data_IF_770773146544
#
_entry.id   IF_770773146544
#
_cell.length_a   1.000
_cell.length_b   1.000
_cell.length_c   1.000
_cell.angle_alpha   90.00
_cell.angle_beta   90.00
_cell.angle_gamma   90.00
#
_symmetry.space_group_name_H-M   'P 1'
#
loop_
_entity.id
_entity.type
_entity.pdbx_description
1 polymer ?
#
# COMPACT_ATOMS: atom_id res chain seq x y z
N UNK A 1 12.50 -8.93 8.87
CA UNK A 1 11.71 -8.18 9.98
C UNK A 1 11.48 -6.64 10.88
N UNK A 2 11.54 -6.06 9.86
CA UNK A 2 11.40 -4.46 10.19
C UNK A 2 10.06 -4.87 10.12
N UNK A 3 9.16 -4.67 8.49
CA UNK A 3 7.51 -5.14 8.14
C UNK A 3 6.75 -5.54 9.42
N UNK A 4 6.97 -6.58 9.96
CA UNK A 4 6.34 -7.20 10.87
C UNK A 4 6.34 -6.31 12.22
N UNK A 5 7.73 -5.82 12.76
CA UNK A 5 7.79 -5.01 14.33
C UNK A 5 6.38 -3.58 13.55
N UNK A 6 6.73 -2.99 12.45
CA UNK A 6 6.25 -1.97 12.44
C UNK A 6 4.33 -2.05 12.26
N UNK A 7 4.37 -3.74 12.03
CA UNK A 7 2.43 -3.29 11.79
C UNK A 7 2.22 -3.99 12.70
N UNK A 8 2.71 -4.93 13.66
CA UNK A 8 1.98 -5.56 14.59
C UNK A 8 2.28 -4.71 16.03
N UNK A 9 2.78 -3.52 16.04
CA UNK A 9 3.01 -2.95 17.15
C UNK A 9 2.55 -1.51 16.52
N UNK A 10 1.76 -0.69 17.31
CA UNK A 10 1.12 0.86 16.83
C UNK A 10 2.18 1.10 17.62
N UNK A 11 2.78 1.13 18.66
CA UNK A 11 3.73 2.10 19.53
C UNK A 11 5.41 2.51 18.22
N UNK A 12 5.71 0.89 17.52
CA UNK A 12 6.93 0.97 16.81
C UNK A 12 6.60 2.37 15.74
N UNK A 13 5.42 1.93 15.06
CA UNK A 13 4.96 3.07 14.43
C UNK A 13 5.15 4.77 14.75
N UNK A 14 4.34 4.78 15.80
CA UNK A 14 4.30 6.00 16.41
C UNK A 14 5.64 6.40 16.99
N UNK A 15 6.67 5.47 17.21
CA UNK A 15 7.56 5.78 17.90
C UNK A 15 8.70 6.20 16.55
N UNK A 16 8.65 5.61 15.46
CA UNK A 16 9.41 6.11 14.19
C UNK A 16 8.55 7.45 13.44
N UNK A 17 7.23 7.86 13.91
CA UNK A 17 7.21 9.02 13.50
C UNK A 17 7.60 9.92 14.10
N UNK A 18 7.88 9.87 15.33
CA UNK A 18 8.69 10.93 16.29
C UNK A 18 10.02 11.02 15.85
N UNK A 19 10.86 9.96 16.00
CA UNK A 19 12.17 9.64 15.54
C UNK A 19 12.59 10.57 14.15
N UNK A 20 11.42 10.62 13.59
CA UNK A 20 11.81 10.57 11.56
C UNK A 20 12.43 11.79 11.42
N UNK A 21 12.52 12.67 12.31
CA UNK A 21 13.18 13.93 11.43
C UNK A 21 14.33 13.89 12.12
N UNK A 22 14.60 13.01 13.45
CA UNK A 22 16.30 13.59 14.13
C UNK A 22 16.90 12.36 13.36
N UNK A 23 16.33 11.30 12.67
CA UNK A 23 17.25 10.18 11.80
C UNK A 23 16.63 10.05 10.00
N UNK A 24 16.70 11.12 9.50
CA UNK A 24 16.07 10.55 7.95
C UNK A 24 17.17 10.15 7.50
N UNK A 25 18.18 10.05 7.38
CA UNK A 25 19.06 9.03 6.72
C UNK A 25 19.04 7.42 7.05
N UNK A 26 18.44 6.92 8.51
CA UNK A 26 18.32 5.96 9.38
C UNK A 26 16.71 5.58 8.44
N UNK A 27 15.74 6.53 8.81
CA UNK A 27 14.41 6.47 7.59
C UNK A 27 14.48 5.77 5.94
N UNK A 28 14.92 6.89 5.82
CA UNK A 28 15.44 6.28 3.88
C UNK A 28 15.97 5.14 4.07
N UNK A 29 16.73 4.78 4.60
CA UNK A 29 17.29 3.61 4.40
C UNK A 29 16.17 2.23 5.01
N UNK A 30 15.46 2.49 5.72
CA UNK A 30 13.80 1.68 6.05
C UNK A 30 12.88 1.75 5.37
N UNK A 31 12.81 2.87 4.62
CA UNK A 31 11.94 2.75 3.31
C UNK A 31 11.98 1.97 2.32
N UNK A 32 13.66 2.56 1.56
CA UNK A 32 14.21 1.33 0.71
C UNK A 32 14.05 0.00 0.72
N UNK A 33 14.46 -0.87 1.57
CA UNK A 33 14.38 -1.87 2.63
C UNK A 33 13.12 -2.22 2.65
N UNK A 34 11.85 -1.51 2.91
CA UNK A 34 10.65 -1.78 2.51
C UNK A 34 9.94 -2.04 1.41
N UNK A 35 10.44 -1.36 0.26
CA UNK A 35 10.10 -1.07 -0.97
C UNK A 35 11.09 -2.65 -2.07
N UNK A 36 12.35 -3.15 -1.55
CA UNK A 36 12.69 -3.74 -1.99
C UNK A 36 12.28 -5.15 -1.21
N UNK A 37 11.98 -5.02 -0.09
CA UNK A 37 11.44 -6.92 0.35
C UNK A 37 10.18 -7.40 0.17
N UNK A 38 9.35 -6.10 -0.55
CA UNK A 38 8.04 -5.90 -0.72
C UNK A 38 7.01 -7.33 -1.28
N UNK A 39 7.68 -7.99 -2.38
CA UNK A 39 7.27 -9.00 -2.32
C UNK A 39 7.28 -9.83 -1.70
N UNK A 40 8.00 -10.20 -0.31
CA UNK A 40 8.24 -10.97 0.47
C UNK A 40 7.18 -10.93 1.64
N UNK A 41 7.01 -9.50 1.72
CA UNK A 41 6.15 -9.21 3.47
C UNK A 41 4.64 -8.28 2.76
N UNK A 42 4.54 -8.26 1.53
CA UNK A 42 3.22 -7.87 1.05
C UNK A 42 2.17 -8.81 1.62
N UNK A 43 2.66 -10.30 1.33
CA UNK A 43 1.16 -11.71 1.24
C UNK A 43 1.27 -11.27 2.56
N UNK A 44 1.89 -11.38 3.71
CA UNK A 44 1.53 -11.26 5.52
C UNK A 44 0.90 -9.78 5.55
N UNK A 45 1.15 -8.87 5.05
CA UNK A 45 0.46 -7.56 5.13
C UNK A 45 -0.99 -7.47 4.53
N UNK A 46 -0.94 -8.01 3.34
CA UNK A 46 -2.97 -8.46 2.66
C UNK A 46 -3.18 -9.48 3.26
N UNK A 47 -3.06 -10.15 4.64
CA UNK A 47 -3.68 -11.25 5.15
C UNK A 47 -4.09 -10.37 6.39
N UNK A 48 -3.84 -8.87 6.71
CA UNK A 48 -4.19 -8.36 7.65
C UNK A 48 -4.72 -7.08 7.24
N UNK A 49 -6.21 -6.88 7.21
CA UNK A 49 -6.38 -5.33 6.79
C UNK A 49 -5.95 -4.10 7.59
N UNK A 50 -5.74 -4.55 9.09
CA UNK A 50 -5.57 -3.82 9.87
C UNK A 50 -3.89 -3.13 9.85
N UNK A 51 -3.24 -4.48 9.69
CA UNK A 51 -2.04 -4.21 9.50
C UNK A 51 -0.93 -3.31 8.43
N UNK A 52 -2.34 -3.53 7.22
CA UNK A 52 -2.01 -2.52 6.05
C UNK A 52 -2.70 -1.27 5.99
N UNK A 53 -3.47 -0.82 7.34
CA UNK A 53 -4.02 0.18 7.74
C UNK A 53 -3.33 1.24 8.16
N UNK A 54 -2.67 0.79 9.29
CA UNK A 54 -1.78 1.39 10.02
C UNK A 54 -0.65 1.65 9.39
N UNK A 55 0.16 1.12 8.20
CA UNK A 55 1.18 0.92 7.57
C UNK A 55 0.72 2.59 6.84
N UNK A 56 -0.63 2.26 5.63
CA UNK A 56 -0.57 3.43 5.05
C UNK A 56 -1.06 4.57 5.56
N UNK A 57 -1.33 4.54 6.78
CA UNK A 57 -1.65 5.96 7.78
C UNK A 57 0.01 6.38 7.98
N UNK A 58 1.19 5.67 8.45
CA UNK A 58 2.19 5.68 8.86
C UNK A 58 2.67 6.41 7.29
N UNK A 59 2.75 5.61 6.32
CA UNK A 59 3.55 6.58 5.26
C UNK A 59 2.93 7.39 4.44
N UNK A 60 1.67 7.85 4.84
CA UNK A 60 0.94 8.88 4.10
C UNK A 60 1.58 10.58 5.21
N UNK A 61 1.78 10.03 6.40
CA UNK A 61 2.33 10.85 8.16
C UNK A 61 3.48 11.32 7.35
N UNK A 62 4.07 10.56 6.65
CA UNK A 62 5.42 11.12 6.45
C UNK A 62 5.53 12.00 4.96
N UNK A 63 4.44 11.74 4.43
CA UNK A 63 4.55 12.71 3.06
C UNK A 63 4.27 14.52 3.11
N UNK A 64 3.83 15.06 4.38
CA UNK A 64 3.80 16.41 5.00
C UNK A 64 5.36 16.35 5.33
N UNK A 65 5.37 15.68 6.12
CA UNK A 65 7.13 15.99 7.06
C UNK A 65 8.37 15.83 5.92
N UNK A 66 8.61 15.30 4.95
CA UNK A 66 9.14 15.80 4.15
C UNK A 66 8.90 16.10 3.23
N UNK A 67 7.97 16.71 2.72
CA UNK A 67 7.74 18.50 1.74
C UNK A 67 8.12 19.07 2.75
N UNK A 68 7.64 19.74 4.17
CA UNK A 68 8.58 20.66 4.71
C UNK A 68 9.68 20.63 4.74
N UNK A 69 10.61 19.18 5.00
CA UNK A 69 11.88 18.98 4.65
C UNK A 69 12.68 19.50 3.61
N UNK A 70 11.71 19.26 2.12
CA UNK A 70 11.78 19.80 0.70
C UNK A 70 11.97 20.96 0.72
N UNK A 71 11.06 21.95 1.04
CA UNK A 71 10.70 23.20 1.16
C UNK A 71 11.85 23.92 1.92
N UNK A 72 11.91 23.12 2.92
CA UNK A 72 12.63 24.50 3.91
C UNK A 72 14.74 24.37 3.22
N UNK A 73 14.81 23.48 2.20
CA UNK A 73 16.05 23.87 2.01
C UNK A 73 17.23 23.62 2.50
N UNK A 74 18.65 22.31 2.33
CA UNK A 74 19.13 22.16 2.77
C UNK A 74 19.81 21.05 2.23
N UNK A 75 21.23 20.50 3.21
CA UNK A 75 22.17 19.31 2.99
C UNK A 75 20.90 18.13 2.55
N UNK A 76 20.11 18.25 3.80
CA UNK A 76 18.88 16.63 4.08
C UNK A 76 17.45 16.22 3.15
N UNK A 77 17.45 18.00 2.00
CA UNK A 77 16.29 18.15 1.12
C UNK A 77 16.62 16.90 0.40
N UNK A 78 17.80 16.57 -0.23
CA UNK A 78 17.90 15.13 -1.20
C UNK A 78 17.29 13.84 -0.58
N UNK A 79 17.34 13.37 1.11
CA UNK A 79 17.33 12.53 2.17
C UNK A 79 15.34 12.51 1.30
N UNK A 80 15.06 14.13 2.24
CA UNK A 80 13.61 13.89 2.29
C UNK A 80 13.04 13.67 0.89
N UNK A 81 13.33 14.31 -0.64
CA UNK A 81 13.16 13.27 -1.34
C UNK A 81 12.85 11.94 -1.98
N UNK A 82 14.28 11.32 -1.48
CA UNK A 82 14.31 9.80 -1.60
C UNK A 82 13.02 9.76 -0.63
N UNK A 83 12.99 9.55 0.98
CA UNK A 83 11.88 9.15 1.54
C UNK A 83 10.71 9.52 0.99
N UNK A 84 10.15 10.30 0.53
CA UNK A 84 8.58 10.67 0.07
C UNK A 84 8.75 10.03 -1.35
N UNK A 85 9.75 9.52 -2.59
CA UNK A 85 9.24 8.74 -3.11
C UNK A 85 9.09 7.66 -2.77
N UNK A 86 9.96 6.72 -1.91
CA UNK A 86 9.61 5.39 -1.13
C UNK A 86 7.99 5.41 -0.61
N UNK A 87 8.13 6.78 0.41
CA UNK A 87 6.84 6.69 1.51
C UNK A 87 5.51 6.35 -0.11
N UNK A 88 5.31 7.04 -0.81
CA UNK A 88 4.05 7.05 -2.04
C UNK A 88 4.67 6.15 -2.99
N UNK A 89 5.66 5.75 -3.26
CA UNK A 89 5.31 3.89 -3.61
C UNK A 89 4.98 2.68 -3.31
N UNK A 90 4.97 2.99 -1.90
CA UNK A 90 4.55 1.65 -0.41
C UNK A 90 3.02 1.91 -0.64
N UNK A 91 2.37 3.27 -0.43
CA UNK A 91 1.31 3.56 0.26
C UNK A 91 0.65 3.52 -1.60
N UNK A 92 0.57 3.32 -2.96
CA UNK A 92 0.83 2.79 -4.16
C UNK A 92 0.31 1.45 -4.24
N UNK A 93 1.21 0.64 -3.58
CA UNK A 93 1.10 -0.70 -3.40
C UNK A 93 0.45 -1.09 -2.66
N UNK A 94 0.24 -0.50 -1.20
CA UNK A 94 -1.14 -0.75 -0.57
C UNK A 94 -2.51 -0.66 -0.95
N UNK A 95 -2.88 0.30 -2.01
CA UNK A 95 -3.98 0.71 -2.35
C UNK A 95 -4.32 -0.28 -3.26
N UNK A 96 -2.95 -0.60 -4.97
CA UNK A 96 -3.14 -1.33 -5.96
C UNK A 96 -3.74 -2.82 -5.27
N UNK A 97 -3.11 -3.28 -4.09
CA UNK A 97 -3.74 -5.02 -3.22
C UNK A 97 -4.81 -5.24 -4.01
N UNK A 98 -5.80 -3.97 -3.28
CA UNK A 98 -7.29 -4.16 -3.29
C UNK A 98 -8.13 -4.51 -4.33
N UNK A 99 -7.48 -3.26 -4.99
CA UNK A 99 -8.66 -3.21 -6.63
C UNK A 99 -9.23 -4.10 -7.74
N UNK A 100 -8.09 -4.83 -7.54
CA UNK A 100 -8.02 -6.01 -8.41
C UNK A 100 -9.48 -7.47 -8.36
N UNK A 101 -8.89 -7.44 -6.74
CA UNK A 101 -10.07 -8.39 -5.75
C UNK A 101 -11.72 -7.40 -5.85
N UNK A 102 -11.87 -6.05 -5.86
CA UNK A 102 -13.07 -5.81 -6.23
C UNK A 102 -13.65 -6.17 -7.32
N UNK A 103 -12.78 -5.56 -8.56
CA UNK A 103 -13.28 -6.19 -9.71
C UNK A 103 -13.29 -7.20 -10.33
N UNK A 104 -12.77 -8.65 -9.74
CA UNK A 104 -12.70 -9.64 -9.91
C UNK A 104 -14.42 -10.08 -9.53
N UNK A 105 -14.56 -9.74 -8.33
CA UNK A 105 -15.28 -9.91 -7.27
C UNK A 105 -17.42 -9.63 -8.26
N UNK A 106 -16.61 -8.35 -8.72
CA UNK A 106 -17.69 -7.68 -9.44
C UNK A 106 -18.19 -8.11 -10.95
N UNK A 107 -17.42 -9.03 -11.05
CA UNK A 107 -17.53 -9.68 -12.92
C UNK A 107 -18.04 -10.78 -12.53
N UNK A 108 -17.58 -11.36 -11.29
CA UNK A 108 -18.24 -13.04 -11.36
C UNK A 108 -19.58 -12.71 -10.63
N UNK A 109 -20.00 -11.75 -10.01
CA UNK A 109 -21.58 -11.26 -9.59
C UNK A 109 -22.24 -11.11 -10.42
N UNK A 110 -21.64 -10.34 -11.80
CA UNK A 110 -22.59 -9.44 -13.04
C UNK A 110 -22.86 -11.33 -13.90
N UNK A 111 -21.71 -11.75 -14.52
CA UNK A 111 -21.59 -13.41 -14.82
C UNK A 111 -22.53 -14.09 -13.79
N UNK A 112 -22.54 -14.52 -13.10
CA UNK A 112 -23.60 -15.31 -12.10
C UNK A 112 -25.24 -14.84 -12.50
N UNK A 113 -25.16 -13.14 -12.19
CA UNK A 113 -26.76 -13.10 -12.38
C UNK A 113 -26.96 -12.85 -14.15
N UNK A 114 -26.31 -12.85 -15.08
CA UNK A 114 -26.52 -12.90 -16.41
C UNK A 114 -26.72 -14.86 -16.55
N UNK A 115 -26.07 -15.50 -16.24
CA UNK A 115 -26.61 -16.81 -16.18
C UNK A 115 -28.02 -17.17 -15.05
N UNK A 116 -28.03 -16.55 -14.05
CA UNK A 116 -28.88 -17.36 -13.59
C UNK A 116 -30.48 -16.64 -14.24
N UNK A 117 -31.10 -15.75 -15.44
CA UNK A 117 -32.04 -14.87 -15.96
C UNK A 117 -32.22 -15.68 -16.53
N UNK A 118 -33.86 -16.23 -16.43
CA UNK A 118 -34.66 -16.98 -16.93
C UNK A 118 -35.16 -16.35 -18.44
N UNK A 119 -34.37 -16.16 -19.26
CA UNK A 119 -35.02 -15.32 -20.83
C UNK A 119 -33.69 -15.24 -21.50
N UNK A 120 -32.52 -15.76 -21.47
CA UNK A 120 -31.40 -15.96 -22.86
C UNK A 120 -31.66 -17.18 -23.25
N UNK A 121 -31.77 -17.01 -25.18
CA UNK A 121 -31.43 -18.46 -25.16
C UNK A 121 -30.30 -18.91 -25.32
N UNK A 122 -29.94 -20.25 -25.43
CA UNK A 122 -29.07 -21.16 -25.58
C UNK A 122 -28.83 -20.60 -27.14
N UNK A 123 -26.93 -20.56 -26.91
CA UNK A 123 -26.41 -20.66 -28.11
C UNK A 123 -26.60 -21.69 -29.14
N UNK A 124 -27.69 -22.68 -29.09
CA UNK A 124 -27.49 -23.82 -29.67
C UNK A 124 -29.31 -24.06 -30.14
N UNK A 125 -29.63 -23.29 -30.82
CA UNK A 125 -30.89 -22.39 -31.21
C UNK A 125 -30.75 -21.88 -32.62
N UNK A 126 -29.68 -21.67 -33.24
CA UNK A 126 -29.06 -21.14 -34.11
C UNK A 126 -29.03 -21.50 -35.53
N UNK A 127 -29.35 -22.96 -35.45
CA UNK A 127 -28.82 -24.26 -36.79
C UNK A 127 -30.22 -24.84 -36.81
N UNK A 128 -30.95 -24.33 -37.71
CA UNK A 128 -32.07 -24.79 -38.25
C UNK A 128 -32.16 -24.05 -39.74
#
# INVERSE_FOLDING_TARGET
>A
IAIWCLTKNVNCCNHWVTVYMDTPKASVALLKRLVEEWKDHSRTLSSSPSDTRILNLTMTSFVPKNERGITAGGASASLYKEANKYSKEISRRLSRGNGFLAIAALVVVLLGAWLSYPGVPNLCQVEA
#
